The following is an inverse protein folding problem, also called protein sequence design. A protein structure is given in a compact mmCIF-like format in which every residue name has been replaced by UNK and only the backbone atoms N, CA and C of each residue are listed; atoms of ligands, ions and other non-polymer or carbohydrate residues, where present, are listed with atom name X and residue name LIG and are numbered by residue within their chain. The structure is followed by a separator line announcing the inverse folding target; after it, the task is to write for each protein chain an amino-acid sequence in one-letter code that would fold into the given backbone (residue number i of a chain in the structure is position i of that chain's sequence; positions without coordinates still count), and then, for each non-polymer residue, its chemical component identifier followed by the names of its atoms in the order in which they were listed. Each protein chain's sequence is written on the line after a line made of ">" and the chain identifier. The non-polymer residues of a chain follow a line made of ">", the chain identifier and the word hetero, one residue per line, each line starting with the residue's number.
data_IF_093791836305
#
_entry.id   IF_093791836305
#
_cell.length_a   1.000
_cell.length_b   1.000
_cell.length_c   1.000
_cell.angle_alpha   90.00
_cell.angle_beta   90.00
_cell.angle_gamma   90.00
#
_symmetry.space_group_name_H-M   'P 1'
#
loop_
_entity.id
_entity.type
_entity.pdbx_description
1 polymer ?
#
# COMPACT_ATOMS: atom_id res chain seq x y z
N UNK A 1 -18.46 -41.14 -39.28
CA UNK A 1 -19.10 -39.73 -39.08
C UNK A 1 -17.67 -39.65 -37.98
N UNK A 2 -16.49 -39.01 -38.03
CA UNK A 2 -15.34 -38.60 -36.88
C UNK A 2 -15.86 -37.51 -36.71
N UNK A 3 -15.62 -37.00 -35.33
CA UNK A 3 -15.84 -36.00 -35.00
C UNK A 3 -13.95 -35.56 -34.37
N UNK A 4 -13.87 -34.54 -34.92
CA UNK A 4 -12.36 -33.71 -34.53
C UNK A 4 -12.54 -33.31 -33.35
N UNK A 5 -11.72 -34.22 -32.34
CA UNK A 5 -11.20 -32.95 -31.12
C UNK A 5 -10.44 -32.12 -31.21
N UNK A 6 -11.19 -30.73 -30.68
CA UNK A 6 -10.19 -29.11 -30.82
C UNK A 6 -8.98 -29.53 -30.20
N UNK A 7 -7.90 -29.28 -30.79
CA UNK A 7 -6.44 -29.02 -30.11
C UNK A 7 -6.44 -27.30 -29.47
N UNK A 8 -6.49 -27.42 -28.05
CA UNK A 8 -5.86 -26.36 -27.30
C UNK A 8 -4.41 -26.21 -27.22
N UNK A 9 -4.17 -25.07 -28.22
CA UNK A 9 -2.72 -24.50 -28.37
C UNK A 9 -2.55 -24.14 -26.97
N UNK A 10 -1.07 -24.50 -26.78
CA UNK A 10 -0.77 -24.27 -25.03
C UNK A 10 -0.44 -22.39 -25.05
N UNK A 11 -0.44 -22.08 -24.32
CA UNK A 11 -0.08 -20.53 -23.24
C UNK A 11 1.43 -20.30 -23.53
N UNK A 12 1.85 -19.85 -24.48
CA UNK A 12 2.87 -19.25 -24.80
C UNK A 12 3.44 -18.76 -23.91
N UNK A 13 4.45 -18.39 -22.93
CA UNK A 13 5.03 -18.05 -21.79
C UNK A 13 5.92 -17.20 -22.77
N UNK A 14 5.91 -15.89 -23.15
CA UNK A 14 7.23 -15.11 -23.45
C UNK A 14 8.01 -14.39 -22.55
N UNK A 15 8.95 -15.20 -22.17
CA UNK A 15 10.26 -15.08 -21.28
C UNK A 15 10.24 -13.44 -21.73
N UNK A 16 10.15 -12.82 -20.98
CA UNK A 16 10.23 -11.16 -21.09
C UNK A 16 11.78 -11.24 -20.18
N UNK A 17 12.37 -10.62 -21.46
CA UNK A 17 13.92 -10.55 -21.30
C UNK A 17 14.33 -9.31 -20.74
N UNK A 18 15.64 -8.75 -19.63
CA UNK A 18 15.86 -7.76 -19.10
C UNK A 18 16.03 -6.78 -20.29
N UNK A 19 16.51 -7.16 -21.58
CA UNK A 19 16.40 -6.29 -22.77
C UNK A 19 15.06 -5.64 -23.11
N UNK A 20 13.81 -6.34 -23.15
CA UNK A 20 12.57 -5.83 -23.17
C UNK A 20 12.09 -4.71 -21.95
N UNK A 21 12.51 -5.03 -20.80
CA UNK A 21 12.47 -4.32 -19.50
C UNK A 21 13.38 -3.25 -19.82
N UNK A 22 14.63 -2.84 -20.39
CA UNK A 22 14.97 -1.84 -20.89
C UNK A 22 14.68 -0.92 -21.50
N UNK A 23 14.19 -1.41 -22.75
CA UNK A 23 13.42 -0.75 -23.86
C UNK A 23 11.97 -0.17 -23.64
N UNK A 24 11.41 -0.80 -22.53
CA UNK A 24 10.03 -0.09 -22.16
C UNK A 24 10.58 1.26 -21.07
N UNK A 25 11.61 1.05 -20.58
CA UNK A 25 11.64 2.59 -19.91
C UNK A 25 12.54 3.68 -20.64
N UNK A 26 12.77 3.01 -21.69
CA UNK A 26 13.11 4.63 -22.27
C UNK A 26 11.77 4.66 -23.45
N UNK A 27 10.60 4.77 -23.34
CA UNK A 27 9.49 5.24 -24.40
C UNK A 27 9.01 6.52 -24.13
N UNK A 28 8.71 6.93 -25.14
CA UNK A 28 8.53 8.50 -25.80
C UNK A 28 7.81 9.22 -24.66
N UNK A 29 7.21 8.95 -23.64
CA UNK A 29 6.62 9.66 -22.56
C UNK A 29 7.67 9.88 -21.91
N UNK A 30 8.46 9.11 -21.92
CA UNK A 30 9.58 9.62 -20.83
C UNK A 30 10.25 11.03 -20.79
N UNK A 31 10.59 11.05 -22.32
CA UNK A 31 10.95 11.87 -22.83
C UNK A 31 9.73 13.19 -23.52
N UNK A 32 8.52 12.94 -22.87
CA UNK A 32 7.76 13.81 -23.00
C UNK A 32 8.08 14.63 -21.97
N UNK A 33 8.07 14.17 -20.45
CA UNK A 33 8.29 14.41 -19.74
C UNK A 33 9.56 15.50 -18.94
N UNK A 34 10.86 14.69 -19.79
CA UNK A 34 11.99 15.88 -19.77
C UNK A 34 12.15 16.87 -20.49
N UNK A 35 11.42 16.64 -21.69
CA UNK A 35 10.76 17.79 -22.53
C UNK A 35 9.95 19.37 -21.93
N UNK A 36 8.73 18.78 -21.13
CA UNK A 36 8.35 19.87 -20.50
C UNK A 36 9.30 20.45 -19.24
N UNK A 37 10.17 20.22 -19.21
CA UNK A 37 11.38 20.93 -17.87
C UNK A 37 11.22 22.41 -18.49
N UNK A 38 10.70 23.39 -17.55
CA UNK A 38 11.08 24.56 -17.72
C UNK A 38 12.26 25.32 -18.33
N UNK A 39 12.16 25.51 -19.28
CA UNK A 39 13.92 26.62 -19.83
C UNK A 39 14.13 27.12 -18.80
N UNK A 40 15.02 26.92 -18.57
CA UNK A 40 16.10 27.40 -16.93
C UNK A 40 15.92 28.91 -17.28
N UNK A 41 15.42 29.98 -16.99
CA UNK A 41 15.26 31.63 -17.23
C UNK A 41 16.27 31.96 -15.96
N UNK A 42 17.29 32.43 -16.16
CA UNK A 42 18.01 33.18 -15.06
C UNK A 42 19.05 32.21 -14.54
N UNK A 43 19.06 32.79 -13.11
CA UNK A 43 19.73 31.59 -12.00
C UNK A 43 19.23 30.45 -11.66
N UNK A 44 18.16 29.89 -12.10
CA UNK A 44 17.44 28.65 -11.71
C UNK A 44 17.52 27.79 -12.86
N UNK A 45 18.07 26.55 -12.16
CA UNK A 45 18.53 25.34 -12.93
C UNK A 45 17.53 23.98 -12.26
N UNK A 46 17.09 23.63 -12.66
CA UNK A 46 16.48 22.36 -12.67
C UNK A 46 17.01 20.99 -12.33
N UNK A 47 17.85 20.94 -12.46
CA UNK A 47 19.36 19.83 -11.96
C UNK A 47 19.42 19.77 -10.03
N UNK A 48 19.08 21.23 -9.50
CA UNK A 48 19.56 21.63 -8.18
C UNK A 48 17.75 21.24 -7.59
N UNK A 49 16.75 20.85 -8.35
CA UNK A 49 15.44 20.57 -7.69
C UNK A 49 15.39 19.57 -7.49
N UNK A 50 15.35 19.16 -5.98
CA UNK A 50 15.65 17.54 -5.41
C UNK A 50 14.33 17.35 -4.00
N UNK A 51 13.71 16.45 -4.39
CA UNK A 51 12.30 15.87 -3.72
C UNK A 51 13.32 15.85 -2.08
N UNK A 52 12.67 16.72 -1.19
CA UNK A 52 13.46 16.34 0.42
C UNK A 52 12.31 15.69 1.21
N UNK A 53 12.98 15.16 1.82
CA UNK A 53 12.19 13.89 2.50
C UNK A 53 13.00 13.70 4.19
N UNK A 54 12.32 13.81 5.49
CA UNK A 54 13.02 13.46 6.56
C UNK A 54 12.56 12.02 7.25
N UNK A 55 13.74 11.06 7.16
CA UNK A 55 13.67 9.54 7.18
C UNK A 55 14.21 9.69 8.50
N UNK A 56 13.49 8.53 9.50
CA UNK A 56 14.43 7.62 10.84
C UNK A 56 14.20 6.63 11.04
N UNK A 57 15.17 5.88 11.70
CA UNK A 57 14.69 4.41 11.98
C UNK A 57 14.95 4.25 13.62
N UNK A 58 14.12 3.25 14.36
CA UNK A 58 14.42 2.87 15.82
C UNK A 58 14.30 0.88 15.38
N UNK A 59 14.92 0.62 15.91
CA UNK A 59 15.51 -0.98 15.89
C UNK A 59 15.78 -1.35 17.58
N UNK A 60 14.87 -2.80 18.22
CA UNK A 60 15.68 -3.38 18.94
C UNK A 60 16.34 -4.69 18.43
N UNK A 61 17.96 -4.29 18.92
CA UNK A 61 18.76 -5.33 18.36
C UNK A 61 18.20 -6.32 19.17
N UNK A 62 17.15 -6.83 20.22
CA UNK A 62 16.83 -7.96 20.82
C UNK A 62 15.82 -9.10 20.09
N UNK A 63 15.30 -8.11 18.98
CA UNK A 63 13.61 -8.47 18.64
C UNK A 63 12.68 -8.42 19.30
N UNK A 64 12.77 -7.71 20.47
CA UNK A 64 12.01 -7.74 21.61
C UNK A 64 10.56 -6.57 21.08
N UNK A 65 9.50 -6.97 21.15
CA UNK A 65 8.03 -5.94 19.96
C UNK A 65 7.98 -5.13 21.19
N UNK A 66 8.15 -4.04 21.48
CA UNK A 66 7.34 -2.91 22.86
C UNK A 66 6.83 -1.82 22.13
N UNK A 67 5.78 -1.01 23.53
CA UNK A 67 5.35 -0.31 23.28
C UNK A 67 6.16 1.53 22.83
N UNK A 68 7.41 1.20 23.40
CA UNK A 68 8.10 2.17 23.52
C UNK A 68 8.89 2.43 22.20
N UNK A 69 9.08 1.25 21.67
CA UNK A 69 9.59 1.32 20.11
C UNK A 69 8.50 2.11 19.50
N UNK A 70 7.60 1.55 19.02
CA UNK A 70 6.26 2.99 18.86
C UNK A 70 6.09 4.43 19.31
N UNK A 71 6.38 4.61 20.40
CA UNK A 71 6.63 6.13 20.78
C UNK A 71 7.71 6.88 20.16
N UNK A 72 8.58 5.59 20.43
CA UNK A 72 10.33 6.70 20.20
C UNK A 72 9.95 6.53 18.73
N UNK A 73 9.43 6.00 17.61
CA UNK A 73 9.76 6.46 16.10
C UNK A 73 8.28 7.62 16.00
N UNK A 74 6.96 7.93 16.66
CA UNK A 74 6.13 8.52 16.55
C UNK A 74 7.07 9.83 16.78
N UNK A 75 8.38 10.17 18.01
CA UNK A 75 8.74 10.89 18.35
C UNK A 75 9.90 11.44 17.33
N UNK A 76 10.45 10.47 16.19
CA UNK A 76 10.99 10.74 15.36
C UNK A 76 10.45 11.31 14.25
N UNK A 77 8.81 11.03 13.59
CA UNK A 77 8.32 12.10 13.11
C UNK A 77 7.74 13.44 13.74
N UNK A 78 7.98 13.39 14.81
CA UNK A 78 7.76 15.04 15.56
C UNK A 78 8.81 15.87 15.76
N UNK A 79 9.88 15.19 15.48
CA UNK A 79 11.31 15.87 15.15
C UNK A 79 11.53 16.07 14.23
N UNK A 80 11.11 15.87 13.13
CA UNK A 80 10.93 15.81 11.91
C UNK A 80 10.09 17.34 11.36
N UNK A 81 9.50 17.35 12.35
CA UNK A 81 8.27 19.00 11.66
C UNK A 81 8.87 19.91 11.39
N UNK A 82 10.14 20.51 11.77
CA UNK A 82 11.13 21.70 11.12
C UNK A 82 11.61 21.49 9.76
N UNK A 83 10.73 19.88 8.80
CA UNK A 83 11.36 20.11 7.46
C UNK A 83 9.73 19.63 6.67
N UNK A 84 9.02 19.92 7.39
CA UNK A 84 7.68 19.72 7.23
C UNK A 84 7.50 21.13 5.86
N UNK A 85 6.82 21.04 5.28
CA UNK A 85 5.92 21.93 4.31
C UNK A 85 5.01 22.49 4.74
N UNK A 86 4.20 24.01 4.79
CA UNK A 86 2.88 24.30 5.30
C UNK A 86 2.32 25.23 3.72
N UNK A 87 0.95 24.82 3.80
CA UNK A 87 0.24 25.07 2.91
C UNK A 87 -0.06 27.16 3.35
N UNK A 88 -0.59 27.51 3.13
CA UNK A 88 -0.95 28.74 3.03
C UNK A 88 -2.06 29.12 4.14
N UNK A 89 -2.95 28.61 4.02
CA UNK A 89 -3.51 27.79 5.32
C UNK A 89 -2.80 27.67 6.89
N UNK A 90 -1.53 27.67 6.99
CA UNK A 90 -0.72 27.15 8.15
C UNK A 90 -1.05 26.09 8.91
N UNK A 91 -1.99 24.97 8.48
CA UNK A 91 -2.35 23.66 8.95
C UNK A 91 -2.29 22.38 8.08
N UNK A 92 -2.91 22.75 6.61
CA UNK A 92 -2.23 21.83 5.68
C UNK A 92 -0.73 21.83 5.89
N UNK A 93 -0.60 20.47 5.34
CA UNK A 93 0.94 20.39 5.32
C UNK A 93 1.43 19.33 4.17
N UNK A 94 2.59 18.84 4.41
CA UNK A 94 3.19 17.41 3.97
C UNK A 94 2.91 16.81 4.68
N UNK A 95 2.68 14.98 4.29
CA UNK A 95 1.81 13.88 4.78
C UNK A 95 3.13 13.71 5.78
N UNK A 96 3.02 12.48 7.15
CA UNK A 96 3.71 11.61 7.59
C UNK A 96 3.46 10.38 7.39
N UNK A 97 4.07 9.33 7.89
CA UNK A 97 4.00 7.69 7.88
C UNK A 97 4.57 7.11 8.34
N UNK A 98 4.25 5.94 9.31
CA UNK A 98 5.04 5.00 10.23
C UNK A 98 5.18 3.77 9.65
N UNK A 99 5.99 3.02 9.08
CA UNK A 99 6.22 1.29 8.85
C UNK A 99 6.51 0.59 10.48
N UNK A 100 5.01 -0.14 11.00
CA UNK A 100 5.58 -0.57 12.12
C UNK A 100 5.63 -2.72 11.95
N UNK A 101 5.86 -3.06 12.79
CA UNK A 101 5.56 -4.81 12.54
C UNK A 101 3.78 -4.72 13.18
N UNK A 102 3.37 -6.07 12.71
CA UNK A 102 2.33 -5.70 12.90
C UNK A 102 2.10 -6.50 14.34
N UNK A 103 1.12 -5.96 14.92
CA UNK A 103 1.09 -6.22 16.61
C UNK A 103 0.06 -7.25 17.02
N UNK A 104 0.77 -8.72 16.66
CA UNK A 104 -0.94 -9.73 16.33
C UNK A 104 -1.88 -9.47 17.79
N UNK A 105 -1.46 -9.02 18.98
CA UNK A 105 -1.90 -8.80 20.39
C UNK A 105 -3.17 -7.67 20.02
N UNK A 106 -2.93 -6.78 19.34
CA UNK A 106 -3.36 -5.29 18.97
C UNK A 106 -4.52 -5.92 17.86
N UNK A 107 -4.25 -6.18 16.58
CA UNK A 107 -4.89 -6.37 15.81
C UNK A 107 -6.16 -7.76 16.49
N UNK A 108 -5.51 -9.07 17.19
CA UNK A 108 -7.05 -9.97 17.51
C UNK A 108 -8.15 -9.25 18.82
N UNK A 109 -7.48 -8.08 19.45
CA UNK A 109 -8.17 -7.52 20.15
C UNK A 109 -9.19 -6.52 19.33
N UNK A 110 -8.45 -6.03 18.36
CA UNK A 110 -9.08 -4.56 17.12
C UNK A 110 -10.20 -5.37 16.26
N UNK A 111 -10.16 -6.77 16.11
CA UNK A 111 -11.03 -7.58 14.98
C UNK A 111 -11.94 -8.05 15.78
N UNK A 112 -11.92 -8.55 17.02
CA UNK A 112 -13.26 -9.83 17.59
C UNK A 112 -14.45 -8.82 17.38
N UNK A 113 -14.54 -7.93 17.64
CA UNK A 113 -16.41 -7.35 17.82
C UNK A 113 -16.61 -7.38 16.16
N UNK A 114 -15.90 -7.43 15.35
CA UNK A 114 -16.35 -7.33 13.82
C UNK A 114 -16.06 -8.92 13.00
N UNK A 115 -16.13 -9.89 14.11
CA UNK A 115 -16.32 -11.54 14.10
C UNK A 115 -15.02 -11.65 12.81
N UNK A 116 -14.19 -11.45 12.94
CA UNK A 116 -12.79 -11.31 11.95
C UNK A 116 -11.85 -12.41 12.87
N UNK A 117 -12.05 -13.75 12.84
CA UNK A 117 -10.83 -14.83 13.23
C UNK A 117 -9.55 -14.63 13.09
N UNK A 118 -8.96 -14.02 13.45
CA UNK A 118 -7.49 -13.93 13.26
C UNK A 118 -6.56 -15.47 13.64
N UNK A 119 -5.95 -16.12 12.88
CA UNK A 119 -5.04 -17.62 13.48
C UNK A 119 -3.82 -16.96 14.13
N UNK A 120 -2.81 -18.15 13.89
CA UNK A 120 -1.73 -17.68 14.47
C UNK A 120 -0.66 -16.28 13.99
N UNK A 121 0.15 -15.86 14.63
CA UNK A 121 1.08 -14.53 14.33
C UNK A 121 1.15 -15.08 12.62
N UNK A 122 1.27 -14.35 11.83
CA UNK A 122 1.74 -14.48 10.17
C UNK A 122 0.87 -15.56 9.53
N UNK A 123 -0.41 -15.77 9.96
CA UNK A 123 -0.72 -16.90 9.42
C UNK A 123 -2.06 -15.92 8.89
N UNK A 124 -1.83 -14.22 8.99
CA UNK A 124 -2.79 -13.70 7.94
C UNK A 124 -1.97 -12.36 7.86
N UNK A 125 -2.32 -11.79 6.29
CA UNK A 125 -1.94 -10.29 5.87
C UNK A 125 -2.78 -9.57 6.15
N UNK A 126 -2.57 -7.81 6.82
CA UNK A 126 -2.99 -7.13 6.75
C UNK A 126 -2.72 -5.92 5.54
N UNK A 127 -3.48 -5.46 4.75
CA UNK A 127 -3.65 -4.23 3.54
C UNK A 127 -3.85 -2.99 4.55
N UNK A 128 -3.49 -2.40 4.04
CA UNK A 128 -3.78 -0.99 4.82
C UNK A 128 -4.08 0.16 3.14
N UNK A 129 -5.57 0.04 2.95
CA UNK A 129 -6.13 0.83 1.80
C UNK A 129 -6.82 1.86 1.99
N UNK A 130 -6.70 2.91 1.11
CA UNK A 130 -7.37 4.07 0.94
C UNK A 130 -8.42 4.21 -0.17
N UNK A 131 -9.69 4.42 0.13
CA UNK A 131 -10.74 4.28 -0.67
C UNK A 131 -11.43 5.72 -1.20
N UNK A 132 -11.72 6.48 -2.59
CA UNK A 132 -12.72 7.56 -2.55
C UNK A 132 -13.88 7.60 -1.79
N UNK A 133 -14.10 8.61 -1.26
CA UNK A 133 -15.34 8.65 -0.22
C UNK A 133 -16.95 8.32 -1.08
N UNK A 134 -16.70 8.45 -2.26
CA UNK A 134 -18.13 7.86 -2.93
C UNK A 134 -18.08 6.16 -2.96
N UNK A 135 -19.32 6.12 -2.39
CA UNK A 135 -19.67 4.78 -1.68
C UNK A 135 -19.89 3.80 -2.84
N UNK A 136 -20.17 3.94 -4.15
CA UNK A 136 -20.46 2.87 -5.37
C UNK A 136 -18.80 2.37 -5.24
N UNK A 137 -18.24 3.25 -6.03
CA UNK A 137 -16.78 3.12 -6.23
C UNK A 137 -15.82 2.44 -5.20
N UNK A 138 -16.28 3.06 -3.85
CA UNK A 138 -15.46 2.18 -2.34
C UNK A 138 -15.92 0.57 -2.15
N UNK A 139 -17.00 0.79 -1.99
CA UNK A 139 -17.67 -0.88 -2.73
C UNK A 139 -17.51 -1.73 -3.77
N UNK A 140 -17.19 -1.28 -5.38
CA UNK A 140 -16.77 -1.98 -6.22
C UNK A 140 -15.36 -2.19 -5.80
N UNK A 141 -14.23 -1.40 -5.41
CA UNK A 141 -13.03 -1.41 -5.15
C UNK A 141 -13.00 -2.62 -3.98
N UNK A 142 -13.69 -2.58 -3.16
CA UNK A 142 -13.59 -3.82 -1.98
C UNK A 142 -14.25 -5.03 -2.41
N UNK A 143 -14.92 -4.73 -3.42
CA UNK A 143 -15.52 -6.39 -3.97
C UNK A 143 -14.27 -6.63 -5.00
N UNK A 144 -13.94 -5.92 -5.87
CA UNK A 144 -12.84 -6.17 -6.96
C UNK A 144 -11.75 -6.74 -6.01
N UNK A 145 -11.32 -6.38 -5.13
CA UNK A 145 -10.32 -7.17 -3.97
C UNK A 145 -10.49 -8.41 -3.31
N UNK A 146 -11.89 -8.45 -2.57
CA UNK A 146 -12.10 -9.95 -2.48
C UNK A 146 -12.16 -11.00 -3.45
N UNK A 147 -12.47 -10.81 -4.54
CA UNK A 147 -12.51 -11.80 -5.74
C UNK A 147 -10.94 -11.70 -6.00
N UNK A 148 -10.19 -10.84 -6.43
CA UNK A 148 -8.99 -11.06 -6.57
C UNK A 148 -8.27 -11.93 -5.55
N UNK A 149 -7.96 -11.61 -4.37
CA UNK A 149 -7.76 -13.11 -3.51
C UNK A 149 -7.92 -13.65 -3.08
N UNK A 150 -9.57 -14.59 -3.55
CA UNK A 150 -10.17 -15.45 -4.16
C UNK A 150 -9.32 -16.35 -5.03
N UNK A 151 -9.13 -15.85 -6.55
CA UNK A 151 -8.55 -16.28 -7.39
C UNK A 151 -7.33 -16.21 -7.12
N UNK A 152 -6.28 -15.56 -6.08
CA UNK A 152 -5.05 -15.99 -6.22
C UNK A 152 -4.94 -16.99 -4.82
N UNK A 153 -6.05 -18.05 -4.49
CA UNK A 153 -6.25 -19.08 -3.68
C UNK A 153 -5.89 -18.89 -2.31
N UNK A 154 -6.16 -17.54 -2.13
CA UNK A 154 -6.58 -16.89 -0.40
C UNK A 154 -7.65 -16.41 0.14
N UNK A 155 -8.68 -16.97 1.41
CA UNK A 155 -9.41 -16.56 2.02
C UNK A 155 -9.27 -14.73 2.25
N UNK A 156 -10.53 -14.26 2.31
CA UNK A 156 -10.96 -13.13 2.67
C UNK A 156 -11.75 -12.79 3.86
N UNK A 157 -10.90 -12.62 4.99
CA UNK A 157 -11.28 -12.65 6.77
C UNK A 157 -12.50 -11.24 6.52
N UNK A 158 -12.35 -10.09 5.90
CA UNK A 158 -12.99 -9.35 6.07
C UNK A 158 -12.17 -7.81 6.09
N UNK A 159 -13.03 -6.47 6.36
CA UNK A 159 -12.53 -5.33 6.00
C UNK A 159 -12.63 -4.62 7.80
N UNK A 160 -12.05 -3.75 8.33
CA UNK A 160 -12.12 -2.97 9.11
C UNK A 160 -11.96 -1.13 8.96
N UNK A 161 -12.78 -0.52 9.62
CA UNK A 161 -12.51 1.03 9.16
C UNK A 161 -11.82 1.07 10.10
N UNK A 162 -10.44 2.36 9.54
CA UNK A 162 -9.39 2.60 10.37
C UNK A 162 -9.95 3.94 11.27
N UNK A 163 -9.97 4.15 13.03
CA UNK A 163 -10.20 5.33 13.78
C UNK A 163 -9.40 6.16 13.03
N UNK A 164 -10.39 7.28 12.80
CA UNK A 164 -9.33 8.92 12.18
C UNK A 164 -10.25 9.82 13.02
N UNK A 165 -9.67 11.19 12.77
CA UNK A 165 -10.09 12.08 13.69
C UNK A 165 -10.07 13.60 12.75
N UNK A 166 -11.28 13.78 11.96
CA UNK A 166 -10.77 14.20 10.96
C UNK A 166 -11.33 15.69 11.12
N UNK A 167 -11.61 16.18 12.63
CA UNK A 167 -11.59 17.23 13.54
C UNK A 167 -10.33 18.22 13.31
N UNK A 168 -9.09 16.93 13.24
CA UNK A 168 -7.83 17.97 13.44
C UNK A 168 -7.69 18.28 11.99
N UNK A 169 -8.17 18.11 11.43
CA UNK A 169 -7.83 18.46 9.22
C UNK A 169 -8.05 19.63 9.29
N UNK A 170 -7.83 20.49 8.24
CA UNK A 170 -8.28 21.50 7.61
C UNK A 170 -9.25 21.41 7.26
N UNK A 171 -9.95 22.43 6.53
CA UNK A 171 -11.16 21.80 5.53
C UNK A 171 -11.07 21.38 3.85
N UNK A 172 -9.42 22.13 3.87
CA UNK A 172 -8.82 21.86 2.29
C UNK A 172 -8.57 20.16 2.41
N UNK A 173 -8.03 20.09 3.37
CA UNK A 173 -7.60 18.71 3.51
C UNK A 173 -8.74 17.48 4.27
N UNK A 174 -9.71 17.59 5.03
CA UNK A 174 -10.80 17.57 4.61
C UNK A 174 -11.58 16.95 3.69
N UNK A 175 -11.76 17.92 2.59
CA UNK A 175 -12.63 17.33 1.48
C UNK A 175 -12.27 17.04 0.40
N UNK A 176 -10.83 16.33 0.79
CA UNK A 176 -9.94 15.59 -0.04
C UNK A 176 -9.80 14.10 0.47
N UNK A 177 -9.91 13.82 2.00
CA UNK A 177 -9.62 12.69 2.69
C UNK A 177 -10.15 11.35 2.26
N UNK A 178 -9.58 10.43 2.17
CA UNK A 178 -9.93 9.06 1.40
C UNK A 178 -10.51 8.45 3.16
N UNK A 179 -11.39 7.24 2.56
CA UNK A 179 -11.96 6.14 3.14
C UNK A 179 -10.67 5.19 3.70
N UNK A 180 -10.39 5.18 4.92
CA UNK A 180 -9.03 4.18 5.15
C UNK A 180 -9.87 3.38 6.13
N UNK A 181 -9.32 2.09 5.33
CA UNK A 181 -9.98 0.81 5.90
C UNK A 181 -8.37 -0.41 5.67
N UNK A 182 -9.05 -1.48 6.40
CA UNK A 182 -8.09 -2.76 6.32
C UNK A 182 -8.59 -3.59 6.12
N UNK A 183 -7.80 -4.78 4.93
CA UNK A 183 -8.08 -5.53 4.77
C UNK A 183 -7.29 -6.47 5.70
N UNK A 184 -7.95 -7.78 5.93
CA UNK A 184 -7.69 -8.90 6.21
C UNK A 184 -7.29 -10.33 5.69
N UNK A 185 -6.74 -10.90 5.35
CA UNK A 185 -6.33 -12.29 4.28
C UNK A 185 -5.84 -13.43 4.96
N UNK A 186 -6.10 -14.55 4.62
CA UNK A 186 -5.63 -15.61 5.40
C UNK A 186 -4.63 -16.68 4.94
N UNK A 187 -3.44 -16.77 5.33
CA UNK A 187 -2.61 -17.68 4.37
C UNK A 187 -3.17 -19.03 4.56
N UNK A 188 -3.23 -19.42 3.08
CA UNK A 188 -3.54 -21.03 2.37
C UNK A 188 -2.44 -21.72 3.27
N UNK A 189 -2.89 -22.61 3.37
CA UNK A 189 -2.67 -23.96 4.44
C UNK A 189 -0.57 -24.58 3.52
N UNK A 190 -1.13 -24.35 2.29
CA UNK A 190 0.02 -25.03 1.60
C UNK A 190 1.25 -23.82 0.82
N UNK A 191 0.88 -22.47 2.10
CA UNK A 191 1.57 -21.52 1.27
C UNK A 191 2.61 -21.29 3.10
N UNK A 192 4.03 -21.58 2.83
CA UNK A 192 4.77 -21.35 3.88
C UNK A 192 4.56 -19.79 4.45
N UNK A 193 5.14 -19.67 6.14
CA UNK A 193 4.94 -18.25 6.72
C UNK A 193 6.09 -17.71 6.48
N UNK A 194 6.26 -16.10 6.13
CA UNK A 194 6.44 -15.25 6.04
C UNK A 194 6.90 -14.93 4.34
N UNK A 195 8.23 -14.99 3.86
CA UNK A 195 8.17 -14.45 2.31
C UNK A 195 7.43 -14.86 1.68
N UNK A 196 6.75 -16.46 1.47
CA UNK A 196 6.08 -16.71 0.57
C UNK A 196 4.77 -16.51 0.49
N UNK A 197 4.36 -16.66 1.73
CA UNK A 197 2.63 -15.83 1.81
C UNK A 197 3.06 -14.17 1.56
N UNK A 198 3.89 -13.50 1.87
CA UNK A 198 4.18 -11.83 1.33
C UNK A 198 4.33 -12.03 -0.32
N UNK A 199 4.55 -12.77 -0.98
CA UNK A 199 4.85 -12.88 -2.40
C UNK A 199 3.28 -12.77 -2.73
N UNK A 200 2.80 -13.73 -2.46
CA UNK A 200 1.34 -13.74 -3.14
C UNK A 200 0.20 -12.69 -2.34
N UNK A 201 0.22 -11.93 -1.13
CA UNK A 201 0.01 -10.93 -0.96
C UNK A 201 0.25 -9.83 -2.11
N UNK A 202 1.56 -9.67 -2.58
CA UNK A 202 2.06 -8.62 -3.30
C UNK A 202 1.72 -8.90 -4.79
N UNK A 203 1.40 -10.35 -5.48
CA UNK A 203 0.87 -10.26 -6.53
C UNK A 203 -0.56 -9.71 -6.40
N UNK A 204 -1.50 -10.21 -5.53
CA UNK A 204 -2.89 -9.70 -5.29
C UNK A 204 -2.79 -8.40 -5.20
N UNK A 205 -2.04 -7.52 -4.41
CA UNK A 205 -1.71 -6.00 -4.29
C UNK A 205 -1.37 -5.52 -5.83
N UNK A 206 -0.52 -6.68 -6.76
CA UNK A 206 0.06 -5.47 -7.87
C UNK A 206 -1.74 -5.54 -8.74
N UNK A 207 -2.20 -6.26 -9.09
CA UNK A 207 -3.60 -7.30 -9.91
C UNK A 207 -4.43 -6.15 -9.43
N UNK A 208 -4.64 -5.87 -7.82
CA UNK A 208 -5.68 -4.75 -7.28
C UNK A 208 -5.22 -3.42 -8.04
N UNK A 209 -4.10 -2.75 -7.70
CA UNK A 209 -3.67 -1.67 -8.45
C UNK A 209 -3.29 -1.24 -9.84
N UNK A 210 -3.29 -2.68 -10.51
CA UNK A 210 -3.80 -2.39 -12.25
C UNK A 210 -5.01 -2.21 -12.39
N UNK A 211 -5.81 -2.81 -11.90
CA UNK A 211 -7.22 -2.92 -12.10
C UNK A 211 -8.13 -1.60 -11.53
N UNK A 212 -7.58 -1.24 -10.56
CA UNK A 212 -8.68 0.32 -9.84
C UNK A 212 -7.39 1.24 -9.78
N UNK A 213 -7.58 2.61 -10.63
CA UNK A 213 -6.73 3.87 -10.21
C UNK A 213 -7.73 4.88 -9.15
N UNK A 214 -9.12 4.50 -8.93
CA UNK A 214 -9.42 5.69 -7.80
C UNK A 214 -9.12 5.36 -6.52
N UNK A 215 -8.32 4.09 -5.93
CA UNK A 215 -7.96 3.53 -4.53
C UNK A 215 -6.18 3.47 -4.50
N UNK A 216 -6.08 3.65 -3.25
CA UNK A 216 -4.23 3.69 -3.03
C UNK A 216 -3.81 2.33 -1.82
N UNK A 217 -3.01 1.61 -2.09
CA UNK A 217 -2.59 0.11 -1.07
C UNK A 217 -1.32 0.91 -0.40
N UNK A 218 -1.13 1.42 0.72
CA UNK A 218 -0.20 2.00 0.92
C UNK A 218 0.78 0.40 1.43
N UNK A 219 0.37 -0.48 2.00
CA UNK A 219 0.68 -1.80 2.64
C UNK A 219 0.32 -3.20 2.55
N UNK A 220 0.14 -3.95 1.85
CA UNK A 220 -0.26 -5.31 2.09
C UNK A 220 0.62 -6.40 2.51
N UNK A 221 0.78 -7.10 3.66
CA UNK A 221 2.22 -7.85 4.26
C UNK A 221 1.32 -8.50 5.17
N UNK A 222 2.29 -9.77 5.48
CA UNK A 222 2.31 -10.70 6.98
C UNK A 222 2.99 -10.20 8.53
N UNK A 223 4.16 -9.10 7.93
CA UNK A 223 4.74 -8.81 8.48
C UNK A 223 4.89 -7.13 9.19
N UNK A 224 4.59 -6.82 8.31
CA UNK A 224 4.41 -5.15 8.43
C UNK A 224 3.12 -4.06 8.10
N UNK A 225 2.95 -2.90 8.61
CA UNK A 225 1.43 -2.39 7.98
C UNK A 225 2.84 -0.96 8.19
N UNK A 226 2.17 0.03 7.13
CA UNK A 226 2.34 1.00 7.04
C UNK A 226 0.73 2.07 7.62
N UNK A 227 0.91 2.92 8.06
CA UNK A 227 0.28 3.99 8.87
C UNK A 227 0.48 5.39 8.00
N UNK A 228 -0.18 5.75 7.07
CA UNK A 228 -0.15 7.18 6.49
C UNK A 228 -0.85 7.80 6.76
#
# INVERSE_FOLDING_TARGET
>A
MKTDINETKPFRTEQFTLQQYNSERNSPMKEQWNESTAVAKGLYDPSFEHDNCGIGAVVNIKGIKTHQTVENALKIVENLKHRAGKDADGKTGDGVGILLQISHKFFKKAVKPLGIELGEERDYGIGMFFFPQDELKKNQAKKMFEVIVEKEGMEFLGWREVPIHPDKLSDKARDCMPCIMQAFVKRPEDVEKGLDFDRKLYVARRVFEQSNDDSYVASLSSRTIVYK
#
